data_IF_258386797205
#
_entry.id   IF_258386797205
#
_cell.length_a   1.000
_cell.length_b   1.000
_cell.length_c   1.000
_cell.angle_alpha   90.00
_cell.angle_beta   90.00
_cell.angle_gamma   90.00
#
_symmetry.space_group_name_H-M   'P 1'
#
loop_
_entity.id
_entity.type
_entity.pdbx_description
1 polymer ?
#
# COMPACT_ATOMS: atom_id res chain seq x y z
N UNK A 1 30.80 -40.31 -8.76
CA UNK A 1 30.21 -39.73 -8.38
C UNK A 1 29.21 -38.79 -9.34
N UNK A 2 28.01 -39.31 -8.48
CA UNK A 2 26.77 -39.05 -9.05
C UNK A 2 26.45 -37.34 -8.86
N UNK A 3 26.12 -36.65 -9.92
CA UNK A 3 25.90 -35.40 -9.72
C UNK A 3 24.49 -35.29 -8.57
N UNK A 4 24.19 -34.41 -8.04
CA UNK A 4 22.86 -34.21 -7.18
C UNK A 4 22.32 -33.76 -7.83
N UNK A 5 20.57 -34.11 -7.37
CA UNK A 5 19.90 -33.31 -8.20
C UNK A 5 19.38 -31.86 -8.08
N UNK A 6 19.48 -31.58 -9.87
CA UNK A 6 19.23 -29.80 -9.72
C UNK A 6 18.60 -29.32 -8.61
N UNK A 7 18.84 -27.86 -8.34
CA UNK A 7 17.58 -27.39 -7.39
C UNK A 7 16.19 -27.00 -8.46
N UNK A 8 15.37 -27.74 -7.33
CA UNK A 8 14.04 -27.22 -7.78
C UNK A 8 13.72 -25.59 -8.38
N UNK A 9 13.68 -25.64 -9.83
CA UNK A 9 13.18 -24.70 -9.99
C UNK A 9 11.80 -24.17 -9.40
N UNK A 10 11.43 -23.93 -8.51
CA UNK A 10 10.54 -23.20 -8.19
C UNK A 10 10.61 -21.57 -9.04
N UNK A 11 9.62 -21.76 -9.56
CA UNK A 11 9.21 -20.12 -10.32
C UNK A 11 9.68 -18.98 -9.74
N UNK A 12 10.44 -18.33 -9.78
CA UNK A 12 10.96 -17.06 -8.90
C UNK A 12 9.82 -16.06 -8.88
N UNK A 13 9.26 -16.47 -8.14
CA UNK A 13 7.61 -15.34 -7.70
C UNK A 13 8.86 -14.45 -7.40
N UNK A 14 7.73 -13.25 -7.80
CA UNK A 14 8.39 -11.92 -7.83
C UNK A 14 7.29 -11.22 -6.71
N UNK A 15 8.64 -10.63 -5.98
CA UNK A 15 7.84 -9.86 -4.90
C UNK A 15 6.23 -8.84 -5.45
N UNK A 16 6.39 -8.50 -6.57
CA UNK A 16 5.20 -7.61 -7.04
C UNK A 16 3.89 -8.30 -7.15
N UNK A 17 4.25 -10.08 -7.82
CA UNK A 17 3.09 -11.10 -7.84
C UNK A 17 2.51 -11.27 -6.78
N UNK A 18 3.31 -11.32 -5.66
CA UNK A 18 2.56 -11.83 -4.32
C UNK A 18 2.46 -10.34 -3.68
N UNK A 19 2.42 -9.50 -4.14
CA UNK A 19 1.85 -8.56 -3.63
C UNK A 19 0.06 -8.32 -3.80
N UNK A 20 0.62 -8.18 -5.56
CA UNK A 20 -0.59 -8.40 -6.07
C UNK A 20 -1.46 -9.02 -5.95
N UNK A 21 -1.06 -10.36 -4.80
CA UNK A 21 -2.22 -11.78 -5.08
C UNK A 21 -2.49 -11.59 -3.44
N UNK A 22 -1.91 -10.54 -2.56
CA UNK A 22 -2.43 -10.31 -1.21
C UNK A 22 -3.29 -8.74 -1.40
N UNK A 23 -2.94 -8.45 -2.19
CA UNK A 23 -4.31 -7.00 -2.81
C UNK A 23 -5.45 -7.67 -3.46
N UNK A 24 -5.51 -8.81 -4.24
CA UNK A 24 -6.04 -9.41 -4.58
C UNK A 24 -7.38 -9.86 -3.40
N UNK A 25 -7.35 -10.78 -2.39
CA UNK A 25 -7.49 -11.61 -1.70
C UNK A 25 -8.40 -10.54 -0.53
N UNK A 26 -7.71 -9.42 -0.23
CA UNK A 26 -7.98 -8.31 0.01
C UNK A 26 -9.01 -7.61 -0.57
N UNK A 27 -8.75 -7.55 -1.50
CA UNK A 27 -9.97 -7.23 -2.69
C UNK A 27 -11.12 -7.70 -2.75
N UNK A 28 -11.35 -8.86 -2.55
CA UNK A 28 -12.39 -10.16 -2.42
C UNK A 28 -13.08 -10.30 -1.36
N UNK A 29 -11.95 -10.16 -0.25
CA UNK A 29 -13.01 -9.80 1.01
C UNK A 29 -14.05 -8.34 1.43
N UNK A 30 -13.10 -7.27 0.95
CA UNK A 30 -13.58 -6.35 1.33
C UNK A 30 -14.84 -5.96 0.22
N UNK A 31 -15.09 -6.59 -1.15
CA UNK A 31 -16.39 -6.39 -1.56
C UNK A 31 -17.17 -7.13 -1.36
N UNK A 32 -16.77 -7.82 -0.20
CA UNK A 32 -18.22 -9.12 0.25
C UNK A 32 -18.74 -7.98 1.53
N UNK A 33 -18.15 -6.93 2.42
CA UNK A 33 -18.77 -6.05 2.89
C UNK A 33 -20.00 -5.17 2.27
N UNK A 34 -21.32 -5.27 3.65
CA UNK A 34 -22.09 -4.13 3.40
C UNK A 34 -21.92 -2.61 3.74
N UNK A 35 -22.04 -1.64 3.51
CA UNK A 35 -21.62 -0.65 3.30
C UNK A 35 -21.45 -0.02 5.14
N UNK A 36 -22.08 -0.75 5.73
CA UNK A 36 -22.21 -0.41 7.67
C UNK A 36 -20.88 -1.28 8.27
N UNK A 37 -20.45 -2.29 7.27
CA UNK A 37 -19.67 -2.98 7.98
C UNK A 37 -18.45 -2.55 7.51
N UNK A 38 -18.02 -1.94 6.89
CA UNK A 38 -17.11 -0.68 7.07
C UNK A 38 -16.65 -0.02 8.23
N UNK A 39 -17.52 0.57 8.88
CA UNK A 39 -17.59 1.12 10.08
C UNK A 39 -17.19 0.53 11.86
N UNK A 40 -16.83 -1.27 11.07
CA UNK A 40 -16.69 -2.16 12.17
C UNK A 40 -15.48 -2.15 12.61
N UNK A 41 -15.34 -2.21 14.23
CA UNK A 41 -13.63 -1.49 14.83
C UNK A 41 -12.57 -2.68 14.58
N UNK A 42 -11.42 -2.20 14.44
CA UNK A 42 -10.00 -3.40 13.93
C UNK A 42 -9.27 -3.34 15.32
N UNK A 43 -8.66 -4.52 15.37
CA UNK A 43 -7.55 -4.39 16.47
C UNK A 43 -6.37 -3.19 16.55
N UNK A 44 -6.32 -2.66 15.51
CA UNK A 44 -6.28 -1.03 15.51
C UNK A 44 -6.88 -0.24 16.70
N UNK A 45 -6.57 0.43 17.53
CA UNK A 45 -7.47 1.03 18.73
C UNK A 45 -7.76 2.11 18.05
N UNK A 46 -9.22 2.75 18.22
CA UNK A 46 -9.94 3.62 17.42
C UNK A 46 -9.44 3.74 15.71
N UNK A 47 -9.56 2.51 15.10
CA UNK A 47 -9.40 2.40 14.04
C UNK A 47 -10.65 1.58 13.43
N UNK A 48 -11.31 1.86 12.64
CA UNK A 48 -12.52 1.01 11.95
C UNK A 48 -11.67 0.41 10.20
N UNK A 49 -12.74 -0.55 9.51
CA UNK A 49 -12.04 -0.99 8.54
C UNK A 49 -12.08 0.07 7.58
N UNK A 50 -13.06 1.18 7.40
CA UNK A 50 -12.25 2.39 6.28
C UNK A 50 -11.50 2.73 6.90
N UNK A 51 -10.40 3.07 7.90
CA UNK A 51 -9.59 3.38 8.15
C UNK A 51 -8.53 2.63 7.70
N UNK A 52 -8.33 1.21 7.53
CA UNK A 52 -7.25 1.17 7.92
C UNK A 52 -7.21 0.69 5.97
N UNK A 53 -8.34 0.62 5.21
CA UNK A 53 -8.26 0.85 3.69
C UNK A 53 -7.39 2.23 3.17
N UNK A 54 -8.35 3.46 3.82
CA UNK A 54 -7.98 5.01 3.51
C UNK A 54 -6.21 4.82 3.79
N UNK A 55 -5.61 4.29 4.93
CA UNK A 55 -4.48 4.49 5.22
C UNK A 55 -3.46 3.60 4.21
N UNK A 56 -3.91 2.37 3.93
CA UNK A 56 -3.62 1.91 2.91
C UNK A 56 -3.31 2.33 1.32
N UNK A 57 -4.41 3.09 0.97
CA UNK A 57 -4.63 4.13 -0.12
C UNK A 57 -3.86 5.10 -0.29
N UNK A 58 -3.67 5.96 0.52
CA UNK A 58 -3.01 7.22 0.98
C UNK A 58 -1.09 6.70 0.83
N UNK A 59 -1.17 5.50 1.66
CA UNK A 59 0.78 5.10 1.99
C UNK A 59 1.01 4.78 0.27
N UNK A 60 0.22 3.88 -0.59
CA UNK A 60 0.63 3.44 -2.13
C UNK A 60 0.37 4.82 -3.12
N UNK A 61 -0.06 5.79 -2.65
CA UNK A 61 -0.39 6.97 -3.73
C UNK A 61 1.18 7.43 -3.39
N UNK A 62 1.76 7.83 -2.13
CA UNK A 62 2.87 8.27 -1.42
C UNK A 62 3.93 7.53 -1.97
N UNK A 63 4.14 5.85 -2.15
CA UNK A 63 4.91 5.29 -2.40
C UNK A 63 4.86 5.58 -3.70
N UNK A 64 4.04 5.43 -4.65
CA UNK A 64 4.02 5.70 -6.17
C UNK A 64 4.80 6.86 -6.32
N UNK A 65 4.99 7.88 -5.34
CA UNK A 65 5.05 9.48 -5.72
C UNK A 65 6.84 9.61 -5.47
N UNK A 66 7.08 8.51 -4.08
CA UNK A 66 8.65 8.37 -3.79
C UNK A 66 9.17 8.08 -4.68
N UNK A 67 8.77 6.71 -5.43
CA UNK A 67 9.61 6.04 -6.11
C UNK A 67 9.23 6.55 -7.53
N UNK A 68 8.97 7.50 -8.35
CA UNK A 68 8.96 7.78 -9.35
C UNK A 68 9.20 9.24 -9.85
N UNK A 69 9.36 9.59 -8.46
CA UNK A 69 9.71 11.63 -8.21
C UNK A 69 8.37 12.15 -8.71
N UNK A 70 7.70 11.94 -8.10
CA UNK A 70 5.80 12.60 -7.99
C UNK A 70 6.19 13.75 -7.23
N UNK A 71 4.95 14.38 -6.70
CA UNK A 71 4.55 15.54 -6.29
C UNK A 71 4.39 15.54 -4.60
N UNK A 72 4.21 13.95 -4.29
CA UNK A 72 4.30 13.71 -2.59
C UNK A 72 5.36 12.70 -2.47
N UNK A 73 6.56 13.10 -2.38
CA UNK A 73 7.21 12.09 -1.91
C UNK A 73 7.12 11.59 -0.44
N UNK A 74 7.62 10.43 0.26
CA UNK A 74 7.56 10.39 1.63
C UNK A 74 8.07 11.27 2.93
N UNK A 75 9.25 11.46 2.27
CA UNK A 75 10.03 12.63 3.40
C UNK A 75 9.38 14.13 3.22
N UNK A 76 9.02 14.70 1.87
CA UNK A 76 8.46 15.93 2.00
C UNK A 76 6.96 15.78 2.60
N UNK A 77 6.32 14.85 2.33
CA UNK A 77 4.62 14.65 3.10
C UNK A 77 4.56 14.28 4.25
N UNK A 78 5.84 13.71 5.06
CA UNK A 78 5.70 13.51 6.19
C UNK A 78 6.42 14.81 7.52
N UNK A 79 7.03 15.44 7.03
CA UNK A 79 7.41 17.16 7.14
C UNK A 79 6.39 18.01 7.04
N UNK A 80 5.83 18.21 5.92
CA UNK A 80 4.38 18.76 5.63
C UNK A 80 3.74 18.54 6.78
N UNK A 81 3.12 17.62 6.94
CA UNK A 81 1.78 16.87 7.75
C UNK A 81 2.55 17.08 9.27
N UNK A 82 3.93 16.77 9.77
CA UNK A 82 4.85 17.27 11.32
C UNK A 82 4.71 16.22 11.70
N UNK A 83 4.94 14.89 10.89
CA UNK A 83 5.12 13.30 11.61
C UNK A 83 4.74 12.36 11.22
N UNK A 84 5.13 10.81 11.25
CA UNK A 84 4.57 9.61 11.00
C UNK A 84 3.26 9.46 11.14
N UNK A 85 2.98 10.20 12.36
CA UNK A 85 1.43 9.62 12.96
C UNK A 85 0.40 10.83 12.00
N UNK A 86 0.90 12.12 12.13
CA UNK A 86 0.07 13.04 11.44
C UNK A 86 -0.68 12.93 9.89
N UNK A 87 0.96 12.19 9.48
CA UNK A 87 0.69 11.04 8.02
C UNK A 87 -0.32 10.14 8.57
N UNK A 88 -0.07 9.26 9.25
CA UNK A 88 -0.88 8.15 8.88
C UNK A 88 -2.59 8.86 8.99
N UNK A 89 -3.03 9.78 10.57
CA UNK A 89 -3.95 10.13 10.32
C UNK A 89 -4.33 10.92 9.27
N UNK A 90 -3.95 11.28 8.08
CA UNK A 90 -4.27 12.32 7.44
C UNK A 90 -4.54 11.51 6.60
N UNK A 91 -4.09 10.34 5.85
CA UNK A 91 -5.10 9.08 5.04
C UNK A 91 -6.60 9.16 5.88
N UNK A 92 -6.53 8.56 6.95
CA UNK A 92 -7.37 8.21 7.75
C UNK A 92 -8.75 9.14 7.39
N UNK A 93 -8.27 10.70 8.14
CA UNK A 93 -9.30 11.48 7.42
C UNK A 93 -9.69 11.96 6.06
N UNK A 94 -9.06 11.60 5.64
CA UNK A 94 -9.62 11.32 3.70
C UNK A 94 -10.33 10.45 3.43
N UNK A 95 -10.71 9.32 4.12
CA UNK A 95 -10.83 8.18 4.01
C UNK A 95 -12.93 8.24 4.88
N UNK A 96 -12.71 8.72 6.26
CA UNK A 96 -13.39 8.87 6.92
C UNK A 96 -14.82 10.00 6.13
N UNK A 97 -14.03 10.80 5.51
CA UNK A 97 -14.86 12.01 4.47
C UNK A 97 -15.42 11.26 3.21
N UNK A 98 -15.26 10.02 2.61
CA UNK A 98 -15.89 9.36 1.63
C UNK A 98 -16.49 8.30 2.09
N UNK A 99 -17.26 7.77 1.02
CA UNK A 99 -18.49 6.70 1.15
C UNK A 99 -17.41 5.42 1.06
N UNK A 100 -17.41 4.28 1.84
CA UNK A 100 -16.97 2.71 1.73
C UNK A 100 -16.68 2.48 0.24
N UNK A 101 -17.14 2.30 -0.60
CA UNK A 101 -16.89 2.15 -1.94
C UNK A 101 -15.79 3.46 -2.90
N UNK A 102 -16.06 4.44 -3.06
CA UNK A 102 -15.01 5.19 -2.49
C UNK A 102 -13.65 4.76 -2.01
N UNK A 103 -13.44 4.91 -1.16
CA UNK A 103 -12.70 4.38 -0.49
C UNK A 103 -11.94 2.96 -1.00
N UNK A 104 -12.81 2.11 -1.06
CA UNK A 104 -12.16 1.00 -1.79
C UNK A 104 -11.69 1.72 -3.48
N UNK A 105 -12.18 2.13 -4.07
CA UNK A 105 -11.88 2.33 -5.68
C UNK A 105 -10.39 3.29 -5.56
N UNK A 106 -10.36 3.88 -4.61
CA UNK A 106 -9.15 5.13 -3.99
C UNK A 106 -7.85 3.91 -3.86
N UNK A 107 -8.19 3.24 -2.90
CA UNK A 107 -7.04 1.98 -2.55
C UNK A 107 -6.89 0.90 -4.07
N UNK A 108 -7.47 0.62 -4.69
CA UNK A 108 -7.69 -0.01 -5.70
C UNK A 108 -6.87 0.58 -7.21
N UNK A 109 -6.91 2.16 -7.11
CA UNK A 109 -6.45 2.67 -8.34
C UNK A 109 -4.78 2.83 -7.95
N UNK A 110 -4.61 3.46 -6.34
CA UNK A 110 -4.04 3.62 -5.95
C UNK A 110 -2.64 2.53 -5.82
N UNK A 111 -3.25 1.41 -5.75
CA UNK A 111 -2.42 0.05 -5.49
C UNK A 111 -2.09 -0.52 -6.93
N UNK A 112 -2.98 -0.40 -7.95
CA UNK A 112 -2.37 -0.75 -9.47
C UNK A 112 -1.53 0.32 -9.89
N UNK A 113 -1.28 1.64 -9.38
CA UNK A 113 0.16 2.75 -9.97
C UNK A 113 1.13 2.36 -9.27
N UNK A 114 0.68 2.22 -7.75
CA UNK A 114 2.25 1.49 -7.10
C UNK A 114 2.60 0.45 -7.89
N UNK A 115 2.01 -0.37 -8.42
CA UNK A 115 2.69 -1.99 -8.71
C UNK A 115 3.13 -1.55 -9.95
N UNK A 116 2.49 -0.86 -10.71
CA UNK A 116 3.27 -0.61 -12.20
C UNK A 116 4.13 -0.21 -12.41
N UNK A 117 4.83 1.02 -11.21
CA UNK A 117 6.09 1.69 -10.75
C UNK A 117 7.09 0.60 -10.54
N UNK A 118 6.52 -0.19 -9.43
CA UNK A 118 7.56 -1.49 -9.16
C UNK A 118 7.98 -2.25 -10.23
N UNK A 119 7.21 -2.49 -10.90
CA UNK A 119 7.21 -3.84 -12.46
C UNK A 119 8.27 -2.47 -13.20
N UNK A 120 8.21 -1.66 -13.04
CA UNK A 120 9.22 -0.23 -13.98
C UNK A 120 10.42 -0.53 -13.67
N UNK A 121 10.18 -0.54 -12.00
CA UNK A 121 11.53 0.27 -11.38
C UNK A 121 13.12 -0.59 -11.32
N UNK A 122 13.99 -0.04 -11.69
CA UNK A 122 15.48 -0.48 -11.79
C UNK A 122 15.58 -1.05 -10.16
N UNK A 123 15.51 -2.34 -9.47
CA UNK A 123 16.05 -3.11 -8.62
C UNK A 123 16.50 -2.70 -7.96
N UNK A 124 18.01 -2.61 -8.33
CA UNK A 124 19.18 -1.93 -7.90
C UNK A 124 19.48 -0.69 -7.22
N UNK A 125 17.87 0.31 -7.68
CA UNK A 125 17.96 2.07 -7.50
C UNK A 125 17.56 1.54 -5.84
N UNK A 126 18.36 3.09 -5.11
CA UNK A 126 17.98 3.09 -3.68
C UNK A 126 16.84 4.28 -3.93
N UNK A 127 15.67 3.75 -3.06
CA UNK A 127 14.42 5.21 -3.03
C UNK A 127 14.54 5.43 -1.75
N UNK A 128 14.40 6.71 -1.59
CA UNK A 128 14.52 7.46 -0.43
C UNK A 128 13.18 7.11 0.52
N UNK A 129 13.19 5.92 0.92
CA UNK A 129 11.76 5.54 1.77
C UNK A 129 12.19 5.56 3.18
N UNK A 130 13.21 5.81 3.57
CA UNK A 130 13.19 6.04 5.13
C UNK A 130 13.28 7.77 5.85
N UNK A 131 12.54 7.55 6.64
CA UNK A 131 12.35 9.48 7.46
C UNK A 131 13.58 9.61 8.23
N UNK A 132 14.11 10.18 6.60
CA UNK A 132 15.76 10.96 7.19
C UNK A 132 16.62 9.88 7.26
N UNK A 133 16.86 8.94 7.48
CA UNK A 133 18.27 7.93 6.98
C UNK A 133 18.04 7.95 5.49
N UNK A 134 19.11 9.26 5.40
CA UNK A 134 20.37 8.72 4.28
C UNK A 134 21.55 8.64 4.34
#
# INVERSE_FOLDING_TARGET
>A
MSPGPAPSEAADVSFVDVLEAEQRDLRELLETLSPDSWARPTPAAGWDVRDQVSHLAHTEEVAHDTLTGGPRGLGAEVERLGGGDAFTEWGCDQGRAMAPADVLRWWLDASARMREGFRAADTTERVPWGLGMS
#
